data_IF_651359175396
#
_entry.id   IF_651359175396
#
_cell.length_a   1.000
_cell.length_b   1.000
_cell.length_c   1.000
_cell.angle_alpha   90.00
_cell.angle_beta   90.00
_cell.angle_gamma   90.00
#
_symmetry.space_group_name_H-M   'P 1'
#
loop_
_entity.id
_entity.type
_entity.pdbx_description
1 polymer ?
#
# COMPACT_ATOMS: atom_id res chain seq x y z
N UNK A 1 7.37 17.50 18.14
CA UNK A 1 7.63 16.22 19.10
C UNK A 1 5.90 15.80 19.39
N UNK A 2 5.64 14.46 19.58
CA UNK A 2 4.45 14.43 20.18
C UNK A 2 4.74 13.31 21.27
N UNK A 3 3.73 13.60 22.45
CA UNK A 3 3.87 12.49 23.63
C UNK A 3 2.72 11.48 23.60
N UNK A 4 2.94 10.12 23.79
CA UNK A 4 2.41 9.05 24.26
C UNK A 4 2.13 8.44 24.89
N UNK A 5 1.97 8.39 26.41
CA UNK A 5 1.82 7.84 27.48
C UNK A 5 2.78 8.10 27.97
N UNK A 6 3.31 9.37 28.18
CA UNK A 6 4.43 10.11 28.97
C UNK A 6 5.84 9.89 28.19
N UNK A 7 5.60 9.15 26.96
CA UNK A 7 7.12 9.32 26.34
C UNK A 7 7.35 10.15 25.20
N UNK A 8 8.11 10.72 24.78
CA UNK A 8 8.48 11.86 23.75
C UNK A 8 8.98 10.94 22.38
N UNK A 9 8.14 11.41 21.61
CA UNK A 9 8.39 10.76 19.75
C UNK A 9 8.47 12.25 19.02
N UNK A 10 9.91 12.03 18.51
CA UNK A 10 10.02 12.45 17.56
C UNK A 10 9.59 11.70 16.26
N UNK A 11 8.70 12.71 15.27
CA UNK A 11 8.46 11.63 14.18
C UNK A 11 9.69 11.94 13.27
N UNK A 12 9.75 11.00 12.54
CA UNK A 12 11.13 10.93 10.94
C UNK A 12 10.39 11.91 10.31
N UNK A 13 10.90 12.67 9.84
CA UNK A 13 10.92 13.19 8.60
C UNK A 13 11.33 12.60 7.25
N UNK A 14 9.98 12.85 5.94
CA UNK A 14 9.62 12.08 5.61
C UNK A 14 10.71 13.00 4.16
N UNK A 15 11.27 11.90 3.48
CA UNK A 15 11.81 12.73 1.74
C UNK A 15 11.76 11.60 0.80
N UNK A 16 11.62 12.94 -0.22
CA UNK A 16 11.92 12.14 -1.81
C UNK A 16 9.88 12.07 -1.92
N UNK A 17 9.57 11.26 -3.20
CA UNK A 17 8.60 10.97 -4.17
C UNK A 17 7.60 10.33 -2.81
N UNK A 18 6.34 10.53 -2.15
CA UNK A 18 5.60 9.96 -1.59
C UNK A 18 4.62 8.79 -2.29
N UNK A 19 5.79 7.89 -2.92
CA UNK A 19 4.85 6.59 -3.43
C UNK A 19 5.08 5.28 -2.82
N UNK A 20 4.19 5.44 -1.57
CA UNK A 20 4.12 4.42 -0.40
C UNK A 20 4.21 2.95 -1.14
N UNK A 21 3.93 2.91 -2.49
CA UNK A 21 4.10 1.53 -3.15
C UNK A 21 5.41 0.72 -4.05
N UNK A 22 6.09 1.81 -4.03
CA UNK A 22 7.83 1.53 -4.52
C UNK A 22 8.47 0.90 -3.43
N UNK A 23 9.72 -0.10 -4.07
CA UNK A 23 10.49 -0.80 -3.08
C UNK A 23 10.91 -0.28 -1.93
N UNK A 24 10.94 1.38 -2.29
CA UNK A 24 11.07 1.74 -0.98
C UNK A 24 10.41 2.92 -0.53
N UNK A 25 9.60 3.01 0.00
CA UNK A 25 8.29 3.73 -0.28
C UNK A 25 8.17 5.25 0.00
N UNK A 26 9.54 5.77 0.86
CA UNK A 26 9.80 6.64 1.13
C UNK A 26 11.15 6.91 1.77
N UNK A 27 12.05 7.92 1.81
CA UNK A 27 13.18 8.15 2.39
C UNK A 27 12.53 8.64 3.66
N UNK A 28 13.48 8.59 4.73
CA UNK A 28 13.55 8.74 5.91
C UNK A 28 14.97 10.39 5.94
N UNK A 29 14.85 11.13 6.58
CA UNK A 29 15.84 12.06 6.87
C UNK A 29 17.09 11.40 7.91
N UNK A 30 18.40 11.67 7.94
CA UNK A 30 18.96 11.23 8.69
C UNK A 30 19.07 11.71 10.66
N UNK A 31 19.20 10.99 10.98
CA UNK A 31 19.31 11.71 12.03
C UNK A 31 20.44 12.63 12.37
N UNK A 32 20.35 13.81 13.53
CA UNK A 32 21.54 14.56 13.61
C UNK A 32 22.68 14.03 14.46
N UNK A 33 23.62 14.49 13.54
CA UNK A 33 24.75 13.74 14.22
C UNK A 33 25.36 14.92 14.95
N UNK A 34 25.27 13.46 16.40
CA UNK A 34 26.25 14.22 17.46
C UNK A 34 27.80 14.48 17.30
N UNK A 35 28.20 16.16 17.35
CA UNK A 35 29.54 15.95 17.10
C UNK A 35 30.29 15.32 18.47
N UNK A 36 31.48 14.89 18.22
CA UNK A 36 32.51 13.90 19.36
C UNK A 36 32.99 14.83 20.01
N UNK A 37 32.60 16.72 20.28
CA UNK A 37 33.75 17.25 21.23
C UNK A 37 32.30 17.59 22.34
N UNK A 38 31.47 17.37 21.79
CA UNK A 38 30.25 17.56 23.09
C UNK A 38 29.47 16.22 23.19
N UNK A 39 30.55 15.14 23.27
CA UNK A 39 30.53 13.93 24.29
C UNK A 39 31.35 13.89 24.90
N UNK A 40 31.48 13.46 26.53
CA UNK A 40 32.07 12.89 27.35
C UNK A 40 31.89 11.23 27.84
N UNK A 41 30.76 10.65 27.54
CA UNK A 41 30.28 9.74 28.05
C UNK A 41 29.25 8.27 27.32
N UNK A 42 29.36 7.32 26.97
CA UNK A 42 28.96 6.65 26.09
C UNK A 42 27.68 7.16 26.38
N UNK A 43 26.47 6.90 25.17
CA UNK A 43 24.91 7.47 25.59
C UNK A 43 23.71 6.33 26.23
N UNK A 44 24.97 4.65 25.61
CA UNK A 44 23.93 3.52 26.42
C UNK A 44 24.74 3.21 27.65
N UNK A 45 25.71 3.10 28.02
CA UNK A 45 26.15 2.80 29.53
C UNK A 45 27.08 3.39 29.85
N UNK A 46 27.25 5.20 30.33
CA UNK A 46 27.83 6.29 30.65
C UNK A 46 29.07 5.71 30.97
N UNK A 47 30.06 4.75 30.39
CA UNK A 47 31.27 5.38 30.24
C UNK A 47 32.28 6.15 29.96
N UNK A 48 32.39 6.60 30.75
CA UNK A 48 33.58 8.07 30.17
C UNK A 48 34.28 7.63 29.07
N UNK A 49 34.33 8.30 28.02
CA UNK A 49 35.44 7.85 26.61
C UNK A 49 36.93 8.61 27.19
N UNK A 50 38.06 7.80 26.89
CA UNK A 50 39.36 7.67 26.66
C UNK A 50 40.13 7.32 25.59
N UNK A 51 41.49 7.37 25.78
CA UNK A 51 42.26 7.13 24.82
C UNK A 51 42.06 5.42 24.41
N UNK A 52 41.74 4.83 25.43
CA UNK A 52 41.21 3.37 25.28
C UNK A 52 39.92 3.26 24.79
N UNK A 53 39.16 3.80 25.21
CA UNK A 53 37.44 3.62 24.89
C UNK A 53 36.97 4.91 24.00
N UNK A 54 37.69 4.65 22.73
CA UNK A 54 36.66 5.34 21.38
C UNK A 54 35.94 5.61 21.61
N UNK A 55 35.50 6.45 20.80
CA UNK A 55 33.79 7.08 20.44
C UNK A 55 33.55 6.77 18.86
N UNK A 56 32.35 5.68 19.16
CA UNK A 56 31.43 5.23 17.72
C UNK A 56 30.19 6.01 17.48
N UNK A 57 29.96 6.54 16.38
CA UNK A 57 28.56 6.80 16.03
C UNK A 57 27.87 5.71 15.74
N UNK A 58 25.91 5.99 15.98
CA UNK A 58 25.30 5.07 15.55
C UNK A 58 24.96 5.35 14.30
N UNK A 59 24.43 5.07 13.11
CA UNK A 59 24.06 5.66 11.76
C UNK A 59 22.68 5.76 11.82
N UNK A 60 21.90 5.09 12.85
CA UNK A 60 20.55 5.45 12.69
C UNK A 60 20.21 6.60 14.08
N UNK A 61 20.52 6.46 15.45
CA UNK A 61 20.46 8.10 16.12
C UNK A 61 21.35 8.85 16.14
N UNK A 62 22.45 8.93 15.75
CA UNK A 62 23.31 9.71 15.08
C UNK A 62 24.00 9.87 16.53
N UNK A 63 23.85 9.09 17.61
CA UNK A 63 24.51 9.34 18.71
C UNK A 63 25.83 8.45 18.97
N UNK A 64 26.65 8.57 19.99
CA UNK A 64 28.32 8.05 20.33
C UNK A 64 28.11 7.12 21.24
N UNK A 65 28.41 6.16 21.37
CA UNK A 65 28.76 5.14 21.62
C UNK A 65 30.27 4.59 22.08
N UNK A 66 30.32 3.53 22.98
CA UNK A 66 31.41 2.84 23.57
C UNK A 66 31.55 1.49 22.05
N UNK A 67 32.60 1.03 22.02
CA UNK A 67 32.68 -0.32 20.87
C UNK A 67 31.82 -1.55 21.25
N UNK A 68 31.33 -1.72 22.34
CA UNK A 68 30.50 -2.70 23.50
C UNK A 68 29.15 -2.67 22.92
N UNK A 69 28.93 -0.76 22.94
CA UNK A 69 27.20 -0.59 22.86
C UNK A 69 26.75 -0.64 21.54
N UNK A 70 27.92 -0.78 20.39
CA UNK A 70 27.43 -0.19 19.19
C UNK A 70 28.59 -0.90 18.09
N UNK A 71 28.66 -2.50 18.07
CA UNK A 71 29.53 -3.28 17.84
C UNK A 71 28.87 -4.12 16.30
N UNK A 72 27.38 -3.51 16.45
CA UNK A 72 26.87 -4.46 15.36
C UNK A 72 26.77 -3.53 14.07
N UNK A 73 26.73 -4.26 13.13
CA UNK A 73 26.76 -3.44 11.51
C UNK A 73 25.22 -3.76 10.76
N UNK A 74 24.31 -3.31 10.02
CA UNK A 74 23.03 -3.58 9.81
C UNK A 74 23.08 -2.60 8.21
N UNK A 75 22.42 -3.19 7.54
CA UNK A 75 21.85 -2.10 6.46
C UNK A 75 20.48 -1.01 6.76
N UNK A 76 20.78 0.11 6.56
CA UNK A 76 19.61 1.18 6.73
C UNK A 76 18.52 1.31 5.78
N UNK A 77 17.87 0.94 4.71
CA UNK A 77 17.20 1.30 3.21
C UNK A 77 16.34 2.01 3.91
N UNK A 78 15.75 2.68 5.22
CA UNK A 78 14.91 3.46 4.98
C UNK A 78 16.12 5.00 5.18
N UNK A 79 17.23 5.19 5.24
CA UNK A 79 17.91 6.06 4.67
C UNK A 79 18.48 5.96 3.31
N UNK A 80 18.64 4.77 2.52
CA UNK A 80 18.86 4.70 1.34
C UNK A 80 20.63 3.96 1.43
N UNK A 81 20.95 3.49 2.56
CA UNK A 81 22.40 3.04 3.09
C UNK A 81 22.20 1.45 2.99
N UNK A 82 22.46 0.49 1.61
CA UNK A 82 22.31 -0.56 1.38
C UNK A 82 23.33 -1.35 1.83
N UNK A 83 25.15 -0.61 2.43
CA UNK A 83 26.48 -1.22 2.57
C UNK A 83 25.75 -1.29 4.52
N UNK A 84 26.12 -2.15 4.94
CA UNK A 84 26.19 -2.63 6.35
C UNK A 84 26.42 -1.39 7.58
N UNK A 85 25.95 -0.84 8.23
CA UNK A 85 26.01 0.44 9.16
C UNK A 85 26.07 0.36 10.23
N UNK A 86 27.22 1.30 11.24
CA UNK A 86 27.34 0.73 12.45
C UNK A 86 25.94 1.21 13.44
N UNK A 87 25.42 -0.16 14.15
CA UNK A 87 24.26 0.57 15.35
C UNK A 87 24.51 0.48 16.38
N UNK A 88 23.62 1.13 17.29
CA UNK A 88 24.25 0.93 18.93
C UNK A 88 23.03 0.02 19.10
N UNK A 89 23.19 -0.85 20.48
CA UNK A 89 22.30 -2.03 20.64
C UNK A 89 21.00 -1.82 20.97
N UNK A 90 20.43 -0.67 21.16
CA UNK A 90 19.09 0.29 21.53
C UNK A 90 18.16 0.32 20.02
N UNK A 91 19.15 0.68 19.24
CA UNK A 91 18.70 0.75 17.56
C UNK A 91 18.64 -0.57 16.81
N UNK A 92 19.20 -1.76 17.09
CA UNK A 92 19.65 -2.65 16.73
C UNK A 92 18.73 -3.27 16.36
N UNK A 93 16.99 -3.57 17.56
CA UNK A 93 16.04 -4.65 17.38
C UNK A 93 15.34 -3.58 16.24
N UNK A 94 14.95 -3.11 15.98
CA UNK A 94 13.92 -1.63 14.59
C UNK A 94 14.88 -1.87 13.03
N UNK A 95 15.88 -1.98 13.76
CA UNK A 95 17.11 -1.80 12.56
C UNK A 95 17.08 -3.44 11.49
N UNK A 96 17.31 -4.33 12.66
CA UNK A 96 16.75 -5.74 12.04
C UNK A 96 15.67 -6.20 11.02
N UNK A 97 14.52 -5.15 11.92
CA UNK A 97 13.26 -5.70 11.53
C UNK A 97 13.00 -4.92 10.13
N UNK A 98 13.58 -3.33 10.12
CA UNK A 98 13.64 -2.76 8.85
C UNK A 98 13.99 -3.28 8.01
N UNK A 99 15.66 -3.91 7.56
CA UNK A 99 16.16 -5.03 7.13
C UNK A 99 14.94 -6.20 6.83
N UNK A 100 15.12 -6.82 7.02
CA UNK A 100 14.45 -8.00 6.83
C UNK A 100 12.69 -8.09 6.15
N UNK A 101 12.42 -6.51 6.38
CA UNK A 101 11.08 -6.25 5.90
C UNK A 101 11.26 -6.11 3.77
N UNK A 102 12.33 -5.93 3.63
CA UNK A 102 12.96 -5.63 2.32
C UNK A 102 13.84 -6.87 2.26
N UNK A 103 13.63 -7.59 2.50
CA UNK A 103 14.52 -9.12 2.34
C UNK A 103 13.72 -9.82 1.31
N UNK A 104 14.42 -10.53 0.23
CA UNK A 104 13.76 -11.39 -0.33
C UNK A 104 13.57 -12.77 0.00
N UNK A 105 13.74 -13.10 1.35
CA UNK A 105 13.46 -14.26 1.90
C UNK A 105 11.70 -13.81 2.41
N UNK A 106 11.35 -14.96 2.39
CA UNK A 106 9.70 -14.65 3.07
C UNK A 106 9.51 -14.88 4.20
N UNK A 107 10.21 -15.69 5.15
CA UNK A 107 10.73 -16.22 6.04
C UNK A 107 11.15 -14.80 7.13
N UNK A 108 11.94 -14.04 6.71
CA UNK A 108 12.26 -13.06 7.41
C UNK A 108 11.21 -11.78 7.27
N UNK A 109 10.74 -11.53 6.24
CA UNK A 109 9.88 -10.44 6.09
C UNK A 109 8.30 -11.09 7.00
N UNK A 110 7.97 -12.22 7.49
CA UNK A 110 7.01 -12.78 8.28
C UNK A 110 7.33 -12.52 9.63
N UNK A 111 8.71 -12.71 10.12
CA UNK A 111 9.38 -12.61 11.29
C UNK A 111 9.36 -10.64 11.17
N UNK A 112 10.07 -9.98 10.24
CA UNK A 112 9.71 -8.60 10.98
C UNK A 112 7.84 -8.26 11.05
N UNK A 113 7.46 -8.80 10.17
CA UNK A 113 5.82 -7.99 10.82
C UNK A 113 5.26 -8.73 11.86
N UNK A 114 5.38 -9.80 12.33
CA UNK A 114 5.14 -10.65 13.98
C UNK A 114 6.15 -9.25 15.01
N UNK A 115 6.98 -9.33 14.66
CA UNK A 115 7.99 -8.33 15.86
C UNK A 115 8.11 -7.30 15.99
N UNK A 116 7.60 -6.71 14.67
CA UNK A 116 7.49 -4.91 14.61
C UNK A 116 5.84 -5.40 15.03
N UNK A 117 4.58 -5.70 14.79
CA UNK A 117 3.50 -5.78 16.15
C UNK A 117 3.58 -5.92 17.50
N UNK A 118 4.59 -6.89 17.93
CA UNK A 118 4.77 -6.91 19.08
C UNK A 118 5.97 -5.61 19.48
N UNK A 119 6.53 -5.01 19.57
CA UNK A 119 7.28 -4.09 19.53
C UNK A 119 6.18 -2.77 19.57
N UNK A 120 5.12 -2.62 18.79
CA UNK A 120 3.87 -1.63 19.21
C UNK A 120 3.28 -1.70 20.25
N UNK A 121 2.98 -3.18 20.99
CA UNK A 121 2.75 -2.89 22.26
C UNK A 121 3.12 -2.31 23.56
N UNK A 122 4.23 -1.66 23.46
CA UNK A 122 4.83 -0.57 23.99
C UNK A 122 5.24 0.75 23.38
N UNK A 123 5.33 1.89 24.33
CA UNK A 123 5.11 3.16 23.89
C UNK A 123 6.53 3.71 23.90
N UNK A 124 7.77 3.04 24.15
CA UNK A 124 8.97 3.12 23.44
C UNK A 124 9.28 2.34 22.36
N UNK A 125 8.66 1.44 22.42
CA UNK A 125 8.76 0.30 20.77
C UNK A 125 7.97 1.07 19.78
N UNK A 126 6.45 1.82 19.92
CA UNK A 126 5.97 2.93 19.38
C UNK A 126 6.84 3.68 19.06
N UNK A 127 7.91 4.73 20.00
CA UNK A 127 8.45 5.48 19.66
C UNK A 127 10.07 5.05 18.87
N UNK A 128 10.02 4.18 18.55
CA UNK A 128 11.11 3.66 18.24
C UNK A 128 10.35 3.53 16.81
N UNK A 129 9.63 2.17 16.55
CA UNK A 129 9.11 2.08 15.32
C UNK A 129 8.76 3.85 14.48
N UNK A 130 8.59 4.97 15.08
CA UNK A 130 8.14 5.24 14.17
C UNK A 130 9.30 6.64 14.31
N UNK A 131 10.15 6.51 14.85
CA UNK A 131 11.37 7.37 14.31
C UNK A 131 12.33 7.00 13.61
N UNK A 132 12.44 5.19 13.56
CA UNK A 132 13.61 4.78 12.73
C UNK A 132 13.13 3.61 11.73
N UNK A 133 11.82 3.67 11.14
CA UNK A 133 11.69 3.13 9.55
C UNK A 133 10.58 2.09 9.91
N UNK A 134 9.67 1.82 10.77
CA UNK A 134 9.08 0.85 11.49
C UNK A 134 7.76 1.01 10.94
N UNK A 135 7.44 2.18 10.55
CA UNK A 135 6.16 2.84 9.72
C UNK A 135 6.76 2.49 8.13
N UNK A 136 7.92 2.66 7.92
CA UNK A 136 7.77 2.31 6.20
C UNK A 136 8.17 0.47 5.96
N UNK A 137 8.51 0.13 7.07
CA UNK A 137 8.38 -1.54 6.98
C UNK A 137 6.79 -1.97 6.82
N UNK A 138 6.17 -1.08 7.97
CA UNK A 138 4.89 -1.72 7.87
C UNK A 138 3.89 -1.43 6.14
N UNK A 139 4.58 -0.21 5.80
CA UNK A 139 3.84 0.14 4.64
C UNK A 139 4.63 -0.78 3.49
N UNK A 140 5.77 -1.49 3.49
CA UNK A 140 6.32 -1.74 2.56
C UNK A 140 5.74 -3.46 2.74
N UNK A 141 5.85 -3.83 3.73
CA UNK A 141 4.99 -5.45 4.37
C UNK A 141 3.58 -5.68 3.61
N UNK A 142 2.96 -4.31 3.98
CA UNK A 142 1.21 -4.39 3.95
C UNK A 142 1.11 -5.00 2.15
N UNK A 143 2.17 -4.79 1.23
CA UNK A 143 2.17 -5.33 -0.22
C UNK A 143 1.95 -6.49 -0.79
N UNK A 144 2.68 -6.88 0.55
CA UNK A 144 3.16 -8.30 0.11
C UNK A 144 1.57 -9.10 0.67
N UNK A 145 1.78 -10.31 -1.20
CA UNK A 145 0.64 -11.17 -0.61
C UNK A 145 0.83 -12.48 0.17
N UNK A 146 0.89 -12.50 1.48
CA UNK A 146 1.12 -13.44 2.24
C UNK A 146 -0.36 -12.89 3.90
N UNK A 147 -1.41 -13.39 4.14
CA UNK A 147 -2.59 -13.64 4.96
C UNK A 147 -1.76 -13.49 6.49
N UNK A 148 -0.88 -14.06 6.56
CA UNK A 148 -0.49 -13.79 8.11
C UNK A 148 0.25 -12.74 8.33
N UNK A 149 1.19 -12.08 7.40
CA UNK A 149 1.99 -10.72 7.60
C UNK A 149 0.96 -9.64 7.42
N UNK A 150 -0.02 -9.77 6.76
CA UNK A 150 -1.30 -8.91 6.37
C UNK A 150 -2.11 -8.99 7.90
N UNK A 151 -2.24 -10.10 8.43
CA UNK A 151 -3.51 -9.78 10.08
C UNK A 151 -1.95 -9.29 10.91
N UNK A 152 -0.42 -9.59 10.72
CA UNK A 152 -0.31 -8.69 11.84
C UNK A 152 -0.20 -7.21 11.98
N UNK A 153 -0.06 -6.70 10.44
CA UNK A 153 0.08 -5.49 9.65
C UNK A 153 -1.41 -4.65 10.33
N UNK A 154 -2.31 -5.42 9.87
CA UNK A 154 -3.81 -4.61 10.60
C UNK A 154 -3.86 -4.66 11.83
N UNK A 155 -3.19 -5.74 12.85
CA UNK A 155 -3.14 -5.23 14.02
C UNK A 155 -2.01 -3.83 14.05
N UNK A 156 -0.89 -3.84 13.67
CA UNK A 156 0.05 -2.96 13.91
C UNK A 156 -0.65 -1.90 13.52
N UNK A 157 -1.77 -1.42 12.41
CA UNK A 157 -1.77 -0.50 12.08
C UNK A 157 -2.99 0.17 12.63
N UNK A 158 -3.70 -0.71 13.36
CA UNK A 158 -4.83 -0.18 14.50
C UNK A 158 -4.40 0.13 15.63
N UNK A 159 -3.36 -0.57 16.11
CA UNK A 159 -2.80 0.09 17.44
C UNK A 159 -2.57 1.18 17.26
N UNK A 160 -1.50 2.01 16.03
CA UNK A 160 -1.00 3.15 15.78
C UNK A 160 -2.13 4.01 15.47
N UNK A 161 -3.50 3.76 15.31
CA UNK A 161 -4.70 4.31 15.02
C UNK A 161 -5.11 5.00 16.16
N UNK A 162 -5.43 4.28 16.96
CA UNK A 162 -5.84 4.40 18.49
C UNK A 162 -4.73 5.38 19.08
N UNK A 163 -3.92 6.19 18.50
CA UNK A 163 -3.35 7.31 18.54
C UNK A 163 -3.24 8.48 17.67
N UNK A 164 -4.37 9.50 18.07
CA UNK A 164 -4.73 10.62 17.23
C UNK A 164 -3.49 11.63 16.90
N UNK A 165 -2.59 11.37 17.55
CA UNK A 165 -1.18 12.41 17.25
C UNK A 165 -0.57 12.42 15.87
N UNK A 166 -0.89 11.03 15.78
CA UNK A 166 0.27 9.89 14.51
C UNK A 166 -0.82 9.69 13.01
N UNK A 167 -2.32 10.41 12.99
CA UNK A 167 -2.80 10.18 12.32
C UNK A 167 -2.17 10.73 11.26
N UNK A 168 -1.83 12.09 11.24
CA UNK A 168 -1.22 13.42 10.14
C UNK A 168 0.23 12.42 9.40
N UNK A 169 0.82 11.62 10.23
CA UNK A 169 1.70 11.09 10.30
C UNK A 169 1.47 9.65 9.53
N UNK A 170 0.84 9.19 9.88
CA UNK A 170 0.43 7.34 8.82
C UNK A 170 -0.31 8.09 7.89
N UNK A 171 -1.54 9.30 7.63
CA UNK A 171 -1.64 9.27 6.15
C UNK A 171 -0.31 10.12 5.02
N UNK A 172 0.52 10.65 5.98
CA UNK A 172 1.94 11.29 5.03
C UNK A 172 2.74 9.84 4.84
N UNK A 173 2.77 8.80 5.23
CA UNK A 173 3.75 7.89 4.81
C UNK A 173 2.91 6.56 4.29
N UNK A 174 1.62 6.73 4.11
CA UNK A 174 0.75 5.64 3.29
C UNK A 174 0.05 4.58 3.96
N UNK A 175 0.19 4.80 4.94
CA UNK A 175 -0.26 3.58 6.50
C UNK A 175 -1.82 3.54 5.64
N UNK A 176 -3.08 4.63 5.48
CA UNK A 176 -4.15 5.03 5.14
C UNK A 176 -4.43 3.92 3.95
N UNK A 177 -3.43 4.10 2.60
CA UNK A 177 -3.38 3.75 1.80
C UNK A 177 -3.17 2.18 1.58
N UNK A 178 -2.42 1.81 2.44
CA UNK A 178 -1.93 -0.01 2.89
C UNK A 178 -3.36 -0.29 3.49
N UNK A 179 -4.26 0.33 4.26
CA UNK A 179 -4.85 -0.58 4.45
C UNK A 179 -6.50 -0.71 3.15
N UNK A 180 -6.05 0.34 3.10
CA UNK A 180 -6.82 0.31 1.95
C UNK A 180 -6.98 -0.91 0.79
N UNK A 181 -5.93 -0.91 0.46
CA UNK A 181 -5.15 -1.56 -0.63
C UNK A 181 -5.57 -3.25 0.21
N UNK A 182 -5.29 -3.20 1.41
CA UNK A 182 -5.67 -4.53 2.23
C UNK A 182 -7.26 -4.61 2.14
N UNK A 183 -8.03 -4.06 2.53
CA UNK A 183 -9.46 -4.13 2.53
C UNK A 183 -10.03 -4.39 1.14
N UNK A 184 -9.72 -3.68 0.15
CA UNK A 184 -10.07 -3.89 -1.43
C UNK A 184 -9.68 -5.26 -1.63
N UNK A 185 -8.49 -5.68 -2.15
CA UNK A 185 -7.87 -6.60 -1.93
C UNK A 185 -9.07 -8.00 -1.19
N UNK A 186 -8.90 -8.19 0.03
CA UNK A 186 -10.02 -8.68 0.82
C UNK A 186 -11.38 -8.75 0.20
N UNK A 187 -12.10 -7.43 -0.27
CA UNK A 187 -13.25 -7.45 -0.84
C UNK A 187 -13.25 -8.48 -2.42
N UNK A 188 -12.09 -7.99 -3.14
CA UNK A 188 -12.09 -8.37 -4.28
C UNK A 188 -11.93 -10.26 -4.22
N UNK A 189 -11.03 -10.45 -3.05
CA UNK A 189 -11.03 -12.30 -2.58
C UNK A 189 -12.82 -12.48 -2.24
N UNK A 190 -13.60 -12.12 -1.74
CA UNK A 190 -14.88 -12.51 -1.47
C UNK A 190 -15.75 -12.49 -3.02
N UNK A 191 -15.74 -11.95 -3.84
CA UNK A 191 -16.03 -10.94 -5.24
C UNK A 191 -16.19 -12.28 -5.80
N UNK A 192 -15.30 -13.44 -6.07
CA UNK A 192 -15.51 -14.98 -6.47
C UNK A 192 -16.17 -15.64 -5.99
N UNK A 193 -17.11 -15.91 -5.14
CA UNK A 193 -18.52 -16.31 -4.93
C UNK A 193 -19.63 -15.79 -4.82
N UNK A 194 -20.42 -16.17 -5.30
CA UNK A 194 -21.89 -16.06 -5.60
C UNK A 194 -22.74 -16.05 -3.94
N UNK A 195 -22.27 -16.61 -3.65
CA UNK A 195 -23.31 -16.69 -1.90
C UNK A 195 -23.03 -14.86 -1.03
N UNK A 196 -21.97 -14.07 -1.60
CA UNK A 196 -21.60 -13.00 -0.88
C UNK A 196 -21.93 -11.27 -1.98
N UNK A 197 -22.77 -12.20 -2.68
CA UNK A 197 -22.60 -11.31 -4.21
C UNK A 197 -24.18 -9.83 -3.55
N UNK A 198 -24.86 -10.14 -3.08
CA UNK A 198 -26.03 -9.13 -2.25
C UNK A 198 -25.30 -8.42 -1.64
N UNK A 199 -24.19 -8.62 -0.76
CA UNK A 199 -23.80 -7.93 0.37
C UNK A 199 -22.35 -6.68 -0.79
N UNK A 200 -22.47 -6.97 -1.48
CA UNK A 200 -21.14 -6.82 -2.67
C UNK A 200 -21.27 -5.77 -3.27
N UNK A 201 -22.90 -5.85 -3.93
CA UNK A 201 -23.37 -4.61 -4.93
C UNK A 201 -23.29 -2.91 -3.71
N UNK A 202 -23.61 -3.34 -2.70
CA UNK A 202 -23.90 -2.04 -1.43
C UNK A 202 -22.68 -1.09 -1.94
N UNK A 203 -20.74 -2.03 -1.88
CA UNK A 203 -19.85 -1.86 -1.82
C UNK A 203 -19.08 -0.97 -3.67
N UNK A 204 -20.23 -1.18 -4.48
CA UNK A 204 -19.51 -1.50 -5.81
C UNK A 204 -19.36 0.23 -5.87
N UNK A 205 -20.09 0.66 -5.57
CA UNK A 205 -20.85 2.54 -5.22
C UNK A 205 -19.52 3.20 -4.67
N UNK A 206 -19.31 2.31 -2.91
CA UNK A 206 -18.17 3.08 -2.93
C UNK A 206 -16.66 3.00 -3.41
N UNK A 207 -16.92 1.54 -4.16
CA UNK A 207 -15.48 1.14 -4.98
C UNK A 207 -15.42 2.86 -5.97
N UNK A 208 -16.46 2.70 -6.23
CA UNK A 208 -16.20 3.47 -8.17
C UNK A 208 -15.91 5.02 -7.32
N UNK A 209 -16.16 5.57 -6.18
CA UNK A 209 -16.32 6.54 -5.58
C UNK A 209 -14.51 6.87 -5.22
N UNK A 210 -14.13 5.29 -4.59
CA UNK A 210 -12.66 4.88 -4.21
C UNK A 210 -11.64 5.43 -5.26
N UNK A 211 -11.97 5.21 -6.67
CA UNK A 211 -11.26 5.32 -7.52
C UNK A 211 -10.86 7.38 -7.82
N UNK A 212 -11.69 7.98 -7.43
CA UNK A 212 -11.54 9.63 -7.34
C UNK A 212 -10.65 9.57 -6.08
N UNK A 213 -10.79 9.20 -4.81
CA UNK A 213 -9.90 9.35 -3.73
C UNK A 213 -8.59 8.71 -4.05
N UNK A 214 -8.40 7.49 -4.57
CA UNK A 214 -6.99 7.21 -4.60
C UNK A 214 -6.24 6.83 -6.40
N UNK A 215 -6.72 7.67 -7.42
CA UNK A 215 -6.40 7.81 -8.67
C UNK A 215 -5.15 8.13 -9.42
N UNK A 216 -4.31 8.26 -7.88
CA UNK A 216 -2.45 7.85 -8.15
C UNK A 216 -1.74 7.22 -7.16
N UNK A 217 -2.86 6.10 -7.24
CA UNK A 217 -2.52 4.90 -6.19
C UNK A 217 -2.54 3.73 -7.01
N UNK A 218 -1.70 3.16 -8.24
CA UNK A 218 -1.73 2.08 -8.84
C UNK A 218 -2.32 0.72 -8.27
N UNK A 219 -1.62 0.43 -7.04
CA UNK A 219 -1.78 -0.53 -6.44
C UNK A 219 -3.30 -0.76 -5.84
N UNK A 220 -3.81 0.55 -5.20
CA UNK A 220 -5.74 0.40 -4.99
C UNK A 220 -6.27 0.26 -5.75
N UNK A 221 -6.20 1.28 -7.15
CA UNK A 221 -6.76 1.18 -7.97
C UNK A 221 -6.81 -0.31 -8.64
N UNK A 222 -5.70 -0.93 -9.04
CA UNK A 222 -5.84 -2.58 -9.66
C UNK A 222 -6.38 -3.20 -8.86
N UNK A 223 -6.49 -3.06 -7.24
CA UNK A 223 -7.37 -3.82 -6.29
C UNK A 223 -9.24 -3.59 -6.51
N UNK A 224 -9.16 -2.27 -6.78
CA UNK A 224 -10.69 -1.78 -7.04
C UNK A 224 -11.30 -2.53 -8.37
N UNK A 225 -10.04 -2.58 -9.51
CA UNK A 225 -10.46 -2.46 -11.00
C UNK A 225 -10.86 -4.15 -10.53
N UNK A 226 -9.81 -5.01 -10.21
CA UNK A 226 -10.32 -6.22 -9.67
C UNK A 226 -10.94 -6.80 -9.14
N UNK A 227 -11.70 -5.99 -8.02
CA UNK A 227 -12.70 -6.19 -7.29
C UNK A 227 -14.16 -6.11 -8.24
N UNK A 228 -13.89 -4.98 -8.94
CA UNK A 228 -14.73 -5.02 -9.84
C UNK A 228 -15.02 -5.85 -10.72
N UNK A 229 -14.52 -5.56 -11.71
CA UNK A 229 -14.19 -7.59 -12.79
C UNK A 229 -14.98 -8.59 -12.29
N UNK A 230 -14.33 -8.82 -10.56
CA UNK A 230 -15.18 -9.96 -9.62
C UNK A 230 -16.33 -10.10 -10.44
N UNK A 231 -16.76 -9.10 -9.32
CA UNK A 231 -18.22 -8.27 -8.60
C UNK A 231 -19.19 -8.48 -10.12
N UNK A 232 -18.65 -7.77 -11.39
CA UNK A 232 -19.47 -7.79 -12.61
C UNK A 232 -19.60 -8.94 -13.45
N UNK A 233 -19.23 -10.56 -12.67
CA UNK A 233 -19.47 -11.06 -12.88
C UNK A 233 -21.05 -11.92 -13.01
N UNK A 234 -21.95 -11.22 -12.29
CA UNK A 234 -23.20 -11.33 -11.89
C UNK A 234 -24.13 -10.10 -12.64
N UNK A 235 -24.82 -10.69 -12.90
CA UNK A 235 -26.01 -10.04 -13.49
C UNK A 235 -26.62 -8.39 -12.62
N UNK A 236 -26.86 -8.53 -11.20
CA UNK A 236 -27.51 -7.40 -10.62
C UNK A 236 -26.11 -6.48 -10.15
N UNK A 237 -25.09 -7.12 -9.93
CA UNK A 237 -24.12 -6.03 -9.83
C UNK A 237 -23.54 -5.36 -11.07
N UNK A 238 -23.50 -6.02 -12.82
CA UNK A 238 -23.30 -5.30 -13.93
C UNK A 238 -24.24 -4.56 -13.89
N UNK A 239 -25.51 -5.14 -13.82
CA UNK A 239 -27.09 -3.74 -13.97
C UNK A 239 -26.41 -2.82 -12.96
N UNK A 240 -26.09 -2.88 -11.84
CA UNK A 240 -25.56 -1.80 -10.50
C UNK A 240 -24.84 -0.81 -11.31
N UNK A 241 -23.49 -1.42 -11.83
CA UNK A 241 -22.51 -1.08 -12.07
C UNK A 241 -22.70 0.21 -13.02
N UNK A 242 -23.67 0.32 -14.16
CA UNK A 242 -24.05 1.11 -15.63
C UNK A 242 -24.07 2.55 -15.65
N UNK A 243 -24.45 2.72 -14.16
CA UNK A 243 -24.55 3.83 -13.80
C UNK A 243 -23.18 4.82 -13.23
N UNK A 244 -22.01 4.22 -13.11
CA UNK A 244 -21.06 4.30 -12.81
C UNK A 244 -19.78 4.02 -13.52
N UNK A 245 -20.47 3.67 -14.92
CA UNK A 245 -19.50 3.36 -16.31
C UNK A 245 -18.59 4.32 -16.61
N UNK A 246 -18.96 5.77 -16.76
CA UNK A 246 -17.83 6.83 -17.16
C UNK A 246 -16.97 6.99 -16.13
N UNK A 247 -16.82 6.92 -14.74
CA UNK A 247 -15.52 6.49 -14.45
C UNK A 247 -14.81 5.42 -14.32
N UNK A 248 -14.97 4.35 -14.53
CA UNK A 248 -14.49 3.16 -14.87
C UNK A 248 -13.60 3.25 -16.53
N UNK A 249 -14.23 3.66 -17.12
CA UNK A 249 -14.03 4.16 -18.48
C UNK A 249 -12.68 5.20 -18.22
N UNK A 250 -12.88 6.39 -17.90
CA UNK A 250 -11.96 7.64 -17.53
C UNK A 250 -10.57 7.26 -16.61
N UNK A 251 -10.81 6.14 -15.83
CA UNK A 251 -9.70 6.04 -14.75
C UNK A 251 -9.07 4.81 -15.19
N UNK A 252 -9.85 3.89 -15.18
CA UNK A 252 -9.32 2.04 -15.39
C UNK A 252 -9.10 1.62 -16.86
N UNK A 253 -9.79 2.40 -17.89
CA UNK A 253 -9.63 1.46 -18.91
C UNK A 253 -8.56 2.64 -19.82
N UNK A 254 -8.63 3.64 -19.84
CA UNK A 254 -7.88 4.62 -19.90
C UNK A 254 -6.58 4.45 -19.15
N UNK A 255 -6.09 3.95 -18.27
CA UNK A 255 -5.35 3.42 -17.50
C UNK A 255 -3.52 3.07 -18.32
N UNK A 256 -2.50 3.97 -17.80
CA UNK A 256 -1.62 3.02 -18.71
C UNK A 256 -1.05 2.17 -18.27
N UNK A 257 -1.36 1.22 -16.76
CA UNK A 257 -1.01 0.25 -16.22
C UNK A 257 -1.91 -0.75 -17.07
N UNK A 258 -1.10 -1.44 -18.05
CA UNK A 258 -2.02 -2.69 -18.82
C UNK A 258 -2.73 -3.75 -17.44
N UNK A 259 -1.89 -3.73 -16.46
CA UNK A 259 -2.96 -4.64 -15.39
C UNK A 259 -4.01 -4.35 -14.58
N UNK A 260 -4.34 -2.84 -14.70
CA UNK A 260 -5.90 -1.87 -14.37
C UNK A 260 -6.59 -1.96 -15.29
N UNK A 261 -5.88 -1.99 -16.71
CA UNK A 261 -6.90 -1.54 -18.26
C UNK A 261 -7.75 -2.98 -18.43
N UNK A 262 -6.57 -4.58 -18.32
CA UNK A 262 -7.33 -5.38 -18.51
C UNK A 262 -8.31 -5.71 -17.41
N UNK A 263 -7.86 -5.51 -16.11
CA UNK A 263 -9.03 -5.80 -15.77
C UNK A 263 -10.76 -4.91 -15.68
N UNK A 264 -10.18 -3.33 -16.03
CA UNK A 264 -11.47 -2.51 -17.05
C UNK A 264 -12.11 -3.63 -18.26
N UNK A 265 -11.35 -4.01 -19.01
CA UNK A 265 -11.75 -4.65 -20.05
C UNK A 265 -12.34 -5.75 -19.82
N UNK A 266 -12.43 -6.09 -18.83
CA UNK A 266 -12.53 -7.62 -18.37
C UNK A 266 -14.33 -7.46 -17.68
N UNK A 267 -14.40 -6.12 -17.15
CA UNK A 267 -15.58 -5.65 -16.11
C UNK A 267 -16.48 -5.52 -17.50
N UNK A 268 -16.21 -4.79 -18.92
CA UNK A 268 -16.71 -4.40 -20.06
C UNK A 268 -17.64 -5.72 -20.11
N UNK A 269 -16.79 -6.67 -20.35
CA UNK A 269 -16.98 -7.95 -21.31
C UNK A 269 -18.51 -8.29 -20.58
N UNK A 270 -18.34 -8.40 -19.17
CA UNK A 270 -19.31 -8.62 -18.38
C UNK A 270 -20.44 -8.18 -18.66
N UNK A 271 -20.28 -6.93 -18.20
CA UNK A 271 -21.53 -5.54 -18.58
C UNK A 271 -22.42 -5.78 -19.92
N UNK A 272 -21.24 -6.06 -20.75
CA UNK A 272 -22.07 -6.16 -22.26
C UNK A 272 -22.64 -7.98 -22.53
N UNK A 273 -22.55 -8.47 -21.46
CA UNK A 273 -23.50 -9.45 -21.56
C UNK A 273 -24.21 -9.41 -20.82
N UNK A 274 -25.10 -8.48 -19.93
CA UNK A 274 -26.14 -8.55 -18.90
C UNK A 274 -26.87 -6.90 -19.22
N UNK A 275 -25.89 -6.05 -19.68
CA UNK A 275 -26.66 -4.91 -20.23
C UNK A 275 -26.27 -4.45 -21.45
N UNK A 276 -25.96 -5.02 -22.38
CA UNK A 276 -25.22 -4.56 -23.76
C UNK A 276 -26.11 -3.10 -24.24
N UNK A 277 -27.20 -2.91 -24.39
CA UNK A 277 -27.55 -1.48 -24.40
C UNK A 277 -27.05 -0.41 -24.56
N UNK A 278 -27.33 -0.29 -22.73
CA UNK A 278 -27.30 0.99 -21.73
C UNK A 278 -25.28 0.88 -21.87
N UNK A 279 -24.86 0.11 -22.19
CA UNK A 279 -23.09 -0.15 -22.01
C UNK A 279 -22.32 0.50 -23.40
N UNK A 280 -23.53 0.14 -24.22
CA UNK A 280 -22.96 0.52 -25.52
C UNK A 280 -23.35 1.78 -26.06
N UNK A 281 -24.21 2.63 -25.65
CA UNK A 281 -24.57 3.92 -25.73
C UNK A 281 -23.40 4.78 -24.93
N UNK A 282 -23.14 4.23 -23.95
CA UNK A 282 -22.30 5.11 -22.66
C UNK A 282 -20.76 5.34 -23.24
N UNK A 283 -20.36 3.76 -24.00
CA UNK A 283 -19.12 3.63 -24.38
C UNK A 283 -18.88 4.56 -25.84
N UNK A 284 -19.60 4.54 -26.61
CA UNK A 284 -20.13 5.55 -28.07
C UNK A 284 -19.93 6.94 -27.40
N UNK A 285 -20.76 7.09 -26.78
CA UNK A 285 -20.48 8.71 -26.29
C UNK A 285 -18.68 8.99 -25.40
N UNK A 286 -18.58 8.48 -24.64
CA UNK A 286 -17.23 9.00 -23.84
C UNK A 286 -16.01 7.96 -23.77
N UNK A 287 -16.00 6.93 -25.14
CA UNK A 287 -15.16 5.73 -25.22
C UNK A 287 -14.85 5.25 -26.18
N UNK A 288 -15.27 6.16 -27.79
CA UNK A 288 -15.36 5.18 -29.13
C UNK A 288 -13.92 4.19 -29.43
N UNK A 289 -12.73 4.51 -28.72
CA UNK A 289 -11.84 4.16 -29.19
C UNK A 289 -11.31 2.93 -27.96
N UNK A 290 -12.06 3.24 -27.26
CA UNK A 290 -11.61 1.77 -26.04
C UNK A 290 -12.55 0.77 -26.27
N UNK A 291 -13.64 1.29 -26.76
CA UNK A 291 -14.56 0.19 -26.96
C UNK A 291 -14.10 -0.53 -28.17
N UNK A 292 -14.01 0.70 -29.43
CA UNK A 292 -13.24 -0.65 -30.36
C UNK A 292 -12.08 -1.97 -29.60
N UNK A 293 -11.07 -1.16 -28.85
CA UNK A 293 -10.16 -2.03 -28.55
C UNK A 293 -10.73 -3.63 -27.51
N UNK A 294 -11.79 -2.97 -26.61
CA UNK A 294 -12.64 -4.25 -26.27
C UNK A 294 -13.18 -5.37 -27.13
N UNK A 295 -13.95 -4.74 -28.00
CA UNK A 295 -14.15 -5.83 -29.07
C UNK A 295 -13.46 -6.36 -29.82
N UNK A 296 -12.62 -5.70 -30.32
CA UNK A 296 -11.39 -6.27 -31.23
C UNK A 296 -10.80 -7.53 -30.30
N UNK A 297 -10.74 -7.31 -29.14
CA UNK A 297 -10.28 -8.41 -28.15
C UNK A 297 -11.51 -9.58 -27.63
N UNK A 298 -12.53 -9.60 -28.45
CA UNK A 298 -13.89 -10.19 -27.61
C UNK A 298 -14.48 -10.66 -28.46
N UNK A 299 -13.98 -12.22 -29.45
CA UNK A 299 -15.11 -12.63 -30.66
C UNK A 299 -16.43 -12.61 -30.37
N UNK A 300 -16.99 -12.85 -29.41
CA UNK A 300 -18.27 -13.48 -28.70
C UNK A 300 -18.91 -12.26 -28.65
N UNK A 301 -18.71 -10.66 -28.25
CA UNK A 301 -19.20 -9.96 -28.17
C UNK A 301 -19.52 -8.88 -29.78
N UNK A 302 -18.58 -9.23 -30.62
CA UNK A 302 -18.43 -8.93 -32.17
C UNK A 302 -19.82 -9.73 -32.80
N UNK A 303 -20.09 -10.86 -32.17
CA UNK A 303 -21.41 -11.69 -32.35
C UNK A 303 -22.41 -11.22 -32.14
N UNK A 304 -22.40 -10.77 -30.79
CA UNK A 304 -23.66 -10.52 -30.08
C UNK A 304 -23.99 -9.17 -30.67
N UNK A 305 -23.13 -7.88 -30.93
CA UNK A 305 -23.42 -6.69 -31.38
C UNK A 305 -23.85 -7.07 -32.97
N UNK A 306 -23.14 -7.77 -33.83
CA UNK A 306 -23.76 -8.42 -35.45
C UNK A 306 -25.03 -8.30 -34.86
N UNK A 307 -25.33 -9.72 -34.20
CA UNK A 307 -26.98 -9.93 -34.06
C UNK A 307 -28.03 -8.24 -33.65
N UNK A 308 -27.29 -7.99 -33.03
CA UNK A 308 -28.11 -6.98 -32.23
C UNK A 308 -28.06 -5.51 -33.57
N UNK A 309 -27.50 -5.40 -34.53
CA UNK A 309 -27.20 -4.31 -35.72
C UNK A 309 -28.08 -4.68 -36.39
N UNK A 310 -28.10 -6.43 -37.15
CA UNK A 310 -28.65 -7.25 -38.15
C UNK A 310 -30.29 -6.83 -37.85
N UNK A 311 -30.58 -7.12 -36.20
CA UNK A 311 -32.00 -6.52 -35.98
C UNK A 311 -32.53 -5.67 -36.00
N UNK A 312 -31.56 -4.27 -35.57
CA UNK A 312 -31.94 -3.01 -35.90
C UNK A 312 -32.02 -2.53 -37.42
N UNK A 313 -30.92 -3.27 -38.36
CA UNK A 313 -31.17 -3.04 -39.85
C UNK A 313 -32.24 -3.72 -40.24
N UNK A 314 -33.11 -4.70 -39.72
CA UNK A 314 -34.40 -5.15 -40.77
C UNK A 314 -35.25 -4.46 -39.99
N UNK A 315 -35.41 -3.67 -39.04
CA UNK A 315 -36.50 -2.81 -38.51
C UNK A 315 -36.95 -1.60 -39.30
N UNK A 316 -35.29 -0.95 -39.54
CA UNK A 316 -35.33 0.20 -40.68
C UNK A 316 -35.90 0.19 -41.79
N UNK A 317 -36.25 -1.05 -42.15
CA UNK A 317 -36.11 -1.64 -43.48
C UNK A 317 -38.26 -1.90 -43.90
N UNK A 318 -38.52 -1.50 -42.74
CA UNK A 318 -40.00 -1.85 -42.43
C UNK A 318 -40.68 -0.31 -42.56
#
# INVERSE_FOLDING_TARGET
MLRIDGVDICLAKVEGRKNCFSSVPFRLTKSRWVADYDVQSCRLCDSKFNQLRRKHHCRQCGDVFCNKCCKDKIILPQYNLMESERVCDSCKPIAVLVAQSISSQPSEQHIAALEINDMLQTSDGIRKAIQFGGMQAIVQLAMIDNIEIRKCLLSAIHTLATYPPLHEYMAITGAIKAVMRNAVCLLANLACSQQDQACLIDYLAILTDLILDYGQCEDVEYQIARCIANTTRYENAAKALVKDLEKIIKYHLKSENEKISCQAERALCNLLSYCPDETIDYLARNGAAEFLKVIAKTPEILKSISSHLKMYARELDT
#
